data_IF_438714008398
#
_entry.id   IF_438714008398
#
_cell.length_a   1.000
_cell.length_b   1.000
_cell.length_c   1.000
_cell.angle_alpha   90.00
_cell.angle_beta   90.00
_cell.angle_gamma   90.00
#
_symmetry.space_group_name_H-M   'P 1'
#
loop_
_entity.id
_entity.type
_entity.pdbx_description
1 polymer ?
#
# COMPACT_ATOMS: atom_id res chain seq x y z
N UNK A 1 -16.04 6.10 0.50
CA UNK A 1 -14.64 6.17 1.70
C UNK A 1 -13.88 6.37 0.08
N UNK A 2 -13.00 7.00 -0.02
CA UNK A 2 -11.83 7.35 -0.74
C UNK A 2 -11.03 6.48 -0.55
N UNK A 3 -9.60 6.09 -1.60
CA UNK A 3 -8.41 5.59 -1.29
C UNK A 3 -7.28 6.69 -0.93
N UNK A 4 -8.22 7.83 -1.04
CA UNK A 4 -6.60 8.82 -0.67
C UNK A 4 -6.78 8.56 1.26
N UNK A 5 -7.97 8.88 1.34
CA UNK A 5 -8.05 8.28 2.98
C UNK A 5 -7.48 7.04 3.45
N UNK A 6 -7.24 5.93 2.60
CA UNK A 6 -6.67 5.13 3.03
C UNK A 6 -5.31 4.61 2.69
N UNK A 7 -4.83 5.69 1.82
CA UNK A 7 -3.56 6.05 2.05
C UNK A 7 -3.37 6.40 3.16
N UNK A 8 -3.49 7.40 3.47
CA UNK A 8 -3.03 8.71 4.44
C UNK A 8 -3.37 7.77 6.08
N UNK A 9 -4.07 6.97 5.98
CA UNK A 9 -4.36 5.83 7.30
C UNK A 9 -3.27 4.93 7.46
N UNK A 10 -2.84 3.94 6.65
CA UNK A 10 -2.29 3.12 6.37
C UNK A 10 -0.53 4.15 6.46
N UNK A 11 -0.31 5.06 5.32
CA UNK A 11 0.86 5.37 5.62
C UNK A 11 1.17 5.77 6.93
N UNK A 12 -0.17 6.22 7.72
CA UNK A 12 0.20 6.87 8.69
C UNK A 12 0.83 5.81 10.31
N UNK A 13 -0.03 4.86 10.08
CA UNK A 13 0.30 3.18 10.74
C UNK A 13 1.51 3.10 10.85
N UNK A 14 2.04 2.85 9.61
CA UNK A 14 3.44 2.29 9.01
C UNK A 14 4.66 3.14 9.63
N UNK A 15 4.25 4.19 9.53
CA UNK A 15 5.60 5.32 9.76
C UNK A 15 5.56 5.21 11.18
N UNK A 16 4.17 5.16 12.37
CA UNK A 16 4.19 4.80 13.40
C UNK A 16 5.15 3.57 13.91
N UNK A 17 4.72 2.59 13.13
CA UNK A 17 5.22 1.27 13.90
C UNK A 17 6.02 0.62 12.53
N UNK A 18 7.09 1.76 12.28
CA UNK A 18 8.15 0.72 11.11
C UNK A 18 8.39 -0.82 11.50
N UNK A 19 8.34 -1.48 10.42
CA UNK A 19 9.31 -2.99 10.27
C UNK A 19 10.55 -2.86 10.26
N UNK A 20 11.40 -4.29 11.14
CA UNK A 20 12.69 -3.83 11.03
C UNK A 20 13.48 -4.21 9.69
N UNK A 21 12.78 -4.41 8.83
CA UNK A 21 12.86 -4.34 7.25
C UNK A 21 12.67 -3.34 6.75
N UNK A 22 11.95 -2.44 6.85
CA UNK A 22 11.80 -0.87 6.50
C UNK A 22 12.81 -0.56 5.67
N UNK A 23 12.85 -0.33 4.60
CA UNK A 23 14.04 0.35 3.72
C UNK A 23 13.29 1.73 3.80
N UNK A 24 12.12 2.13 3.53
CA UNK A 24 11.98 3.62 3.28
C UNK A 24 10.64 4.39 4.50
N UNK A 25 9.95 5.00 4.53
CA UNK A 25 8.54 5.72 5.18
C UNK A 25 8.34 5.19 3.28
N UNK A 26 6.48 4.31 3.92
CA UNK A 26 5.65 4.62 2.68
C UNK A 26 5.30 5.89 2.15
N UNK A 27 5.33 5.67 0.84
CA UNK A 27 5.17 6.88 0.36
C UNK A 27 4.21 6.54 -1.21
N UNK A 28 2.91 6.51 -1.26
CA UNK A 28 1.83 6.30 -2.67
C UNK A 28 1.82 7.69 -2.98
N UNK A 29 1.77 7.98 -4.22
CA UNK A 29 1.01 9.31 -4.61
C UNK A 29 0.40 8.92 -6.39
N UNK A 30 -0.75 9.65 -5.94
CA UNK A 30 -1.55 9.19 -7.00
C UNK A 30 -1.52 10.00 -8.11
N UNK A 31 -1.55 9.64 -9.12
CA UNK A 31 -1.31 10.26 -11.06
C UNK A 31 -2.52 10.67 -11.44
N UNK A 32 -3.06 11.36 -12.08
CA UNK A 32 -3.94 11.71 -12.96
C UNK A 32 -3.79 11.16 -14.65
N UNK A 33 -2.60 11.13 -14.87
CA UNK A 33 -1.79 10.75 -16.16
C UNK A 33 -1.15 9.53 -16.19
N UNK A 34 -1.32 8.51 -16.93
CA UNK A 34 -0.57 7.33 -16.76
C UNK A 34 1.25 7.89 -17.18
N UNK A 35 1.01 8.78 -18.15
CA UNK A 35 2.35 9.12 -18.67
C UNK A 35 3.54 9.59 -17.28
N UNK A 36 2.47 10.29 -16.58
CA UNK A 36 3.07 11.32 -15.53
C UNK A 36 3.46 10.03 -14.55
N UNK A 37 2.94 9.06 -14.03
CA UNK A 37 3.04 7.93 -13.41
C UNK A 37 4.40 6.99 -13.87
N UNK A 38 4.73 7.00 -15.39
CA UNK A 38 5.90 6.56 -15.73
C UNK A 38 7.22 7.16 -15.83
N UNK A 39 7.10 8.63 -15.83
CA UNK A 39 8.26 9.58 -15.97
C UNK A 39 8.46 9.37 -14.29
N UNK A 40 7.64 9.79 -13.72
CA UNK A 40 8.32 10.17 -11.96
C UNK A 40 8.42 8.76 -11.28
N UNK A 41 7.92 7.42 -12.02
CA UNK A 41 8.72 6.03 -11.27
C UNK A 41 9.77 6.09 -11.87
N UNK A 42 10.26 6.12 -12.85
CA UNK A 42 11.73 6.26 -13.36
C UNK A 42 12.75 7.19 -12.66
N UNK A 43 12.10 8.42 -12.64
CA UNK A 43 12.83 9.16 -11.62
C UNK A 43 13.58 8.76 -10.67
N UNK A 44 12.55 8.41 -9.63
CA UNK A 44 12.20 7.74 -8.53
C UNK A 44 13.36 6.71 -8.03
N UNK A 45 13.68 5.89 -9.05
CA UNK A 45 14.27 4.41 -9.30
C UNK A 45 16.07 4.86 -10.00
N UNK A 46 15.63 5.91 -10.69
CA UNK A 46 17.12 6.36 -11.10
C UNK A 46 18.20 6.40 -10.47
N UNK A 47 17.98 7.05 -9.40
CA UNK A 47 19.47 7.12 -8.29
C UNK A 47 20.04 5.47 -8.47
N UNK A 48 19.51 4.97 -7.85
CA UNK A 48 19.78 3.36 -7.36
C UNK A 48 20.27 2.43 -8.78
N UNK A 49 19.54 2.96 -10.24
CA UNK A 49 20.44 2.29 -10.85
C UNK A 49 21.50 2.54 -11.46
N UNK A 50 21.52 4.17 -11.52
CA UNK A 50 23.19 4.64 -11.53
C UNK A 50 24.25 3.89 -10.53
N UNK A 51 23.90 3.97 -9.86
CA UNK A 51 24.21 3.37 -8.48
C UNK A 51 24.89 1.98 -8.76
N UNK A 52 23.77 0.97 -9.76
CA UNK A 52 24.03 -0.27 -9.70
C UNK A 52 24.98 -0.26 -11.00
N UNK A 53 24.76 1.05 -12.15
CA UNK A 53 25.89 0.52 -13.23
C UNK A 53 27.18 1.27 -12.52
N UNK A 54 27.12 2.29 -11.99
CA UNK A 54 28.82 2.47 -11.43
C UNK A 54 29.58 1.39 -10.54
N UNK A 55 28.78 0.48 -9.58
CA UNK A 55 29.31 -0.13 -8.96
C UNK A 55 29.57 -1.90 -9.73
N UNK A 56 28.97 -1.70 -10.31
CA UNK A 56 29.51 -2.91 -11.64
C UNK A 56 30.58 -2.90 -12.12
N UNK A 57 30.83 -1.26 -12.63
CA UNK A 57 32.27 -0.78 -13.49
C UNK A 57 33.09 -0.93 -12.65
N UNK A 58 33.11 0.31 -11.47
CA UNK A 58 34.86 0.62 -10.97
C UNK A 58 34.04 -0.04 -9.15
N UNK A 59 33.39 -0.52 -8.57
CA UNK A 59 32.88 -0.01 -7.40
C UNK A 59 33.78 -1.97 -6.70
N UNK A 60 34.12 -1.34 -5.13
CA UNK A 60 34.48 -2.55 -4.56
C UNK A 60 33.19 -4.45 -4.58
N UNK A 61 33.91 -5.05 -3.25
CA UNK A 61 32.93 -6.05 -3.54
C UNK A 61 32.24 -5.47 -2.62
N UNK A 62 31.83 -4.99 -1.69
CA UNK A 62 30.71 -4.45 -0.63
C UNK A 62 29.76 -3.34 -1.99
N UNK A 63 30.26 -2.82 -2.48
CA UNK A 63 29.22 -1.31 -3.31
C UNK A 63 28.52 -2.66 -4.49
N UNK A 64 29.29 -3.41 -4.80
CA UNK A 64 28.48 -4.80 -6.02
C UNK A 64 27.48 -5.35 -4.78
N UNK A 65 27.62 -5.83 -3.66
CA UNK A 65 26.83 -5.95 -2.84
C UNK A 65 25.51 -5.19 -2.46
N UNK A 66 25.97 -4.26 -2.56
CA UNK A 66 25.12 -3.05 -1.92
C UNK A 66 23.72 -2.79 -2.82
N UNK A 67 24.24 -2.24 -3.85
CA UNK A 67 24.00 -2.55 -5.47
C UNK A 67 22.75 -3.66 -5.79
N UNK A 68 23.20 -4.66 -6.09
CA UNK A 68 22.10 -5.84 -6.03
C UNK A 68 21.28 -5.73 -5.15
N UNK A 69 21.46 -5.73 -4.21
CA UNK A 69 20.41 -5.47 -3.20
C UNK A 69 19.66 -4.16 -3.19
N UNK A 70 19.54 -2.97 -3.81
CA UNK A 70 18.95 -2.23 -3.72
C UNK A 70 18.19 -2.16 -5.18
N UNK A 71 18.68 -2.65 -6.37
CA UNK A 71 18.23 -3.27 -7.90
C UNK A 71 16.90 -4.58 -7.10
N UNK A 72 17.22 -5.59 -6.31
CA UNK A 72 16.14 -6.32 -6.13
C UNK A 72 15.05 -6.01 -5.72
N UNK A 73 15.29 -4.53 -4.38
CA UNK A 73 14.18 -3.74 -4.26
C UNK A 73 13.14 -3.31 -4.79
N UNK A 74 14.30 -2.57 -5.97
CA UNK A 74 13.53 -2.00 -6.88
C UNK A 74 12.43 -2.81 -7.69
N UNK A 75 13.22 -3.90 -8.25
CA UNK A 75 12.44 -4.39 -8.76
C UNK A 75 11.23 -5.42 -8.27
N UNK A 76 11.18 -5.44 -7.36
CA UNK A 76 10.18 -5.65 -6.57
C UNK A 76 9.31 -5.12 -6.15
N UNK A 77 9.74 -3.78 -6.52
CA UNK A 77 8.55 -2.65 -5.96
C UNK A 77 7.92 -2.04 -7.17
N UNK A 78 8.62 -2.33 -8.44
CA UNK A 78 8.18 -2.24 -9.46
C UNK A 78 7.17 -3.06 -10.19
N UNK A 79 6.98 -4.33 -9.42
CA UNK A 79 6.27 -5.35 -10.09
C UNK A 79 4.82 -5.31 -9.12
N UNK A 80 5.06 -4.79 -7.69
CA UNK A 80 3.79 -4.48 -6.81
C UNK A 80 3.45 -3.09 -7.23
N UNK A 81 3.85 -1.69 -7.95
CA UNK A 81 3.31 -0.74 -8.95
C UNK A 81 2.72 -0.98 -9.76
N UNK A 82 3.08 -2.64 -10.90
CA UNK A 82 2.37 -2.94 -12.08
C UNK A 82 1.15 -2.91 -11.98
N UNK A 83 0.99 -3.77 -10.36
CA UNK A 83 -0.31 -4.83 -9.91
C UNK A 83 -1.46 -3.54 -9.82
N UNK A 84 -0.48 -2.99 -9.01
CA UNK A 84 -1.44 -1.34 -7.72
C UNK A 84 -1.68 -0.33 -9.27
N UNK A 85 -1.25 0.15 -10.59
CA UNK A 85 -1.17 0.94 -11.13
C UNK A 85 -2.55 1.00 -11.30
N UNK A 86 -3.87 0.27 -11.81
CA UNK A 86 -5.03 0.78 -11.80
C UNK A 86 -5.37 1.98 -10.82
N UNK A 87 -5.06 1.51 -9.31
CA UNK A 87 -5.70 2.03 -8.07
C UNK A 87 -4.72 3.24 -7.89
N UNK A 88 -3.95 3.78 -8.73
CA UNK A 88 -2.70 4.87 -8.53
C UNK A 88 -3.28 5.45 -9.19
N UNK A 89 -4.03 5.35 -10.55
CA UNK A 89 -4.03 6.45 -11.81
C UNK A 89 -5.48 7.13 -11.56
N UNK A 90 -6.09 5.99 -10.76
CA UNK A 90 -7.63 6.27 -10.83
C UNK A 90 -8.24 6.55 -9.18
N UNK A 91 -9.05 7.42 -9.10
CA UNK A 91 -9.96 7.07 -7.77
C UNK A 91 -10.75 6.47 -7.64
N UNK A 92 -11.35 5.54 -6.81
CA UNK A 92 -12.60 5.01 -6.84
C UNK A 92 -13.09 5.53 -5.89
N UNK A 93 -14.59 5.69 -6.19
CA UNK A 93 -15.24 6.09 -4.97
C UNK A 93 -16.28 4.51 -4.69
N UNK A 94 -15.95 4.01 -3.27
CA UNK A 94 -16.69 3.07 -2.54
C UNK A 94 -18.48 3.19 -2.86
N UNK A 95 -19.11 3.00 -3.41
CA UNK A 95 -20.23 2.55 -3.97
C UNK A 95 -21.23 1.86 -3.57
N UNK A 96 -21.87 2.34 -2.75
CA UNK A 96 -23.13 1.77 -1.26
C UNK A 96 -24.59 1.58 -2.27
N UNK A 97 -25.07 2.00 -3.17
CA UNK A 97 -26.30 2.18 -4.26
C UNK A 97 -27.16 1.01 -4.17
N UNK A 98 -26.12 -0.54 -3.93
CA UNK A 98 -27.40 -1.28 -4.17
C UNK A 98 -27.43 -2.19 -2.45
N UNK A 99 -26.70 -1.58 -1.78
CA UNK A 99 -26.53 -1.86 -0.22
C UNK A 99 -27.43 -0.97 0.46
N UNK A 100 -28.34 0.23 -0.11
CA UNK A 100 -29.10 1.16 0.42
C UNK A 100 -30.31 0.85 -0.21
N UNK A 101 -30.24 -0.17 -1.52
CA UNK A 101 -31.58 -0.60 -2.26
C UNK A 101 -31.98 -2.03 -0.95
N UNK A 102 -31.27 -2.18 -0.68
CA UNK A 102 -31.64 -3.95 0.15
C UNK A 102 -31.77 -3.46 1.48
N UNK A 103 -31.92 -2.95 2.02
CA UNK A 103 -32.13 -2.18 3.38
C UNK A 103 -33.22 -1.72 3.32
N UNK A 104 -34.02 -1.17 2.04
CA UNK A 104 -35.16 -1.07 2.15
C UNK A 104 -36.28 -1.97 2.19
N UNK A 105 -35.44 -3.36 1.80
CA UNK A 105 -36.12 -4.57 2.01
C UNK A 105 -36.46 -5.01 3.43
N UNK A 106 -35.75 -4.90 4.48
CA UNK A 106 -35.63 -5.17 5.74
C UNK A 106 -36.76 -5.02 6.56
N UNK A 107 -37.29 -5.33 7.34
CA UNK A 107 -38.39 -5.10 8.50
C UNK A 107 -37.12 -4.69 9.33
N UNK A 108 -38.21 -3.78 10.31
CA UNK A 108 -37.08 -2.79 11.26
C UNK A 108 -36.55 -3.53 12.14
N UNK A 109 -36.91 -4.61 12.19
CA UNK A 109 -35.95 -5.92 13.57
C UNK A 109 -34.84 -5.85 13.05
N UNK A 110 -34.50 -6.37 11.64
CA UNK A 110 -33.77 -6.80 10.90
C UNK A 110 -32.55 -5.45 10.58
N UNK A 111 -33.52 -4.33 10.44
CA UNK A 111 -32.64 -3.31 10.23
C UNK A 111 -31.82 -2.96 10.99
N UNK A 112 -32.42 -2.66 12.70
CA UNK A 112 -31.64 -2.42 13.90
C UNK A 112 -30.58 -3.34 14.22
N UNK A 113 -30.82 -5.03 13.90
CA UNK A 113 -29.80 -5.97 14.15
C UNK A 113 -28.36 -5.96 13.08
N UNK A 114 -28.77 -6.43 11.79
CA UNK A 114 -27.71 -5.98 10.29
C UNK A 114 -28.20 -4.21 10.16
N UNK A 115 -26.94 -3.31 11.02
CA UNK A 115 -26.86 -2.64 10.19
C UNK A 115 -25.46 -2.37 9.12
N UNK A 116 -26.49 -2.61 7.88
CA UNK A 116 -25.51 -2.74 6.81
C UNK A 116 -25.14 -1.14 6.32
N UNK A 117 -25.36 0.35 6.74
CA UNK A 117 -25.04 0.99 6.39
C UNK A 117 -23.84 1.59 6.62
N UNK A 118 -22.90 1.60 5.19
CA UNK A 118 -21.59 1.65 5.27
C UNK A 118 -21.50 2.97 5.20
N UNK A 119 -22.55 3.93 4.79
CA UNK A 119 -22.06 5.27 5.07
C UNK A 119 -22.01 5.51 6.17
N UNK A 120 -22.83 5.09 7.69
CA UNK A 120 -22.06 5.36 8.92
C UNK A 120 -20.91 4.91 9.39
N UNK A 121 -20.25 4.20 8.56
CA UNK A 121 -18.97 3.26 9.18
C UNK A 121 -17.96 4.19 9.41
N UNK A 122 -17.64 4.54 10.81
CA UNK A 122 -16.32 5.37 10.86
C UNK A 122 -14.93 4.07 9.82
N UNK A 123 -15.03 4.84 8.71
CA UNK A 123 -13.43 4.26 7.59
C UNK A 123 -12.45 4.63 8.98
N UNK A 124 -12.08 5.75 9.33
CA UNK A 124 -10.44 5.69 9.45
C UNK A 124 -10.23 4.51 10.65
N UNK A 125 -11.39 4.51 11.49
CA UNK A 125 -10.86 3.35 12.96
C UNK A 125 -11.32 2.25 12.17
N UNK A 126 -12.10 2.08 11.11
CA UNK A 126 -11.96 0.78 10.78
C UNK A 126 -10.99 -0.10 9.91
N UNK A 127 -10.56 1.19 8.86
CA UNK A 127 -9.12 0.89 8.60
C UNK A 127 -7.60 0.25 9.31
N UNK A 128 -7.47 1.35 10.45
CA UNK A 128 -6.55 1.25 11.71
C UNK A 128 -6.99 0.31 12.27
N UNK A 129 -7.96 -0.43 12.42
CA UNK A 129 -8.37 -1.75 13.19
C UNK A 129 -7.65 -2.87 12.06
N UNK A 130 -7.82 -3.15 11.37
CA UNK A 130 -7.85 -3.55 9.64
C UNK A 130 -6.02 -3.66 9.69
N UNK A 131 -5.13 -2.83 9.79
CA UNK A 131 -3.44 -2.69 9.51
C UNK A 131 -3.15 -3.00 11.22
N UNK A 132 -3.79 -2.89 12.13
CA UNK A 132 -3.65 -3.86 13.37
C UNK A 132 -3.62 -5.16 13.42
N UNK A 133 -4.46 -5.90 12.91
CA UNK A 133 -4.95 -7.19 12.54
C UNK A 133 -3.70 -7.86 11.48
N UNK A 134 -3.47 -6.94 10.25
CA UNK A 134 -2.67 -7.18 9.49
C UNK A 134 -1.13 -7.52 10.31
N UNK A 135 -1.44 -6.82 10.92
CA UNK A 135 0.64 -6.39 11.59
C UNK A 135 0.58 -7.54 12.74
N UNK A 136 -0.25 -8.17 13.39
CA UNK A 136 0.02 -8.94 13.67
C UNK A 136 0.15 -10.46 13.74
N UNK A 137 -0.38 -10.67 12.33
CA UNK A 137 -0.91 -11.97 11.57
C UNK A 137 0.58 -12.37 10.97
N UNK A 138 1.20 -10.70 10.75
CA UNK A 138 2.53 -10.72 9.94
C UNK A 138 4.22 -11.28 10.74
N UNK A 139 3.65 -10.81 12.09
CA UNK A 139 4.50 -10.50 13.01
C UNK A 139 4.55 -12.27 13.22
N UNK A 140 3.41 -13.11 13.43
CA UNK A 140 3.40 -14.16 13.67
C UNK A 140 3.61 -15.17 12.61
N UNK A 141 3.46 -14.99 11.66
CA UNK A 141 4.24 -15.55 10.75
C UNK A 141 6.02 -15.28 10.55
N UNK A 142 6.16 -14.35 11.37
CA UNK A 142 7.82 -13.90 10.77
C UNK A 142 8.40 -15.17 12.08
N UNK A 143 8.08 -14.90 13.17
CA UNK A 143 8.16 -15.64 14.07
C UNK A 143 8.07 -16.89 14.55
N UNK A 144 7.24 -17.68 13.09
CA UNK A 144 7.34 -19.24 12.61
C UNK A 144 8.53 -19.50 11.84
N UNK A 145 9.33 -18.63 11.57
CA UNK A 145 10.37 -18.46 10.21
C UNK A 145 11.28 -18.34 10.95
N UNK A 146 11.67 -18.22 11.78
CA UNK A 146 12.78 -18.19 12.69
C UNK A 146 13.08 -18.96 13.75
N UNK A 147 12.23 -19.93 13.70
CA UNK A 147 12.38 -20.72 15.02
C UNK A 147 12.88 -22.15 13.58
#
# INVERSE_FOLDING_TARGET
>A
MTWQLAKEVNALFWTRSPSSQQFSKPNLTFYKNENIYKVMSKVKNAPALIYYQVANKIGNKEMKIQAKRLKKIIDRAESINDTFKPFVINEWIFDSSNSNVLIKFLNDFDKQHFNIDIEKLNWRQYLERVQLGNSKIYLERLNKRIK
#
